data_IF_008742967694
#
_entry.id   IF_008742967694
#
_cell.length_a   1.000
_cell.length_b   1.000
_cell.length_c   1.000
_cell.angle_alpha   90.00
_cell.angle_beta   90.00
_cell.angle_gamma   90.00
#
_symmetry.space_group_name_H-M   'P 1'
#
loop_
_entity.id
_entity.type
_entity.pdbx_description
1 polymer ?
#
# COMPACT_ATOMS: atom_id res chain seq x y z
N UNK A 1 58.59 -22.81 3.85
CA UNK A 1 57.40 -22.52 2.44
C UNK A 1 56.21 -23.14 3.51
N UNK A 2 55.28 -21.94 3.46
CA UNK A 2 53.85 -22.31 3.63
C UNK A 2 52.89 -21.68 2.30
N UNK A 3 52.13 -22.62 1.69
CA UNK A 3 51.22 -22.56 1.06
C UNK A 3 49.92 -22.17 1.44
N UNK A 4 49.56 -20.42 1.00
CA UNK A 4 48.04 -20.10 1.64
C UNK A 4 47.43 -20.78 0.68
N UNK A 5 46.27 -21.68 0.81
CA UNK A 5 45.13 -22.06 0.10
C UNK A 5 44.34 -20.92 -0.37
N UNK A 6 43.88 -20.16 -1.52
CA UNK A 6 42.94 -19.54 -1.55
C UNK A 6 41.40 -20.07 -1.79
N UNK A 7 40.42 -20.23 -0.75
CA UNK A 7 39.37 -20.66 -0.68
C UNK A 7 38.81 -19.78 -1.69
N UNK A 8 38.13 -20.65 -2.74
CA UNK A 8 37.54 -19.57 -3.90
C UNK A 8 36.00 -19.74 -3.74
N UNK A 9 35.51 -18.83 -3.89
CA UNK A 9 33.79 -18.28 -3.67
C UNK A 9 33.11 -19.04 -4.54
N UNK A 10 33.43 -20.20 -5.55
CA UNK A 10 32.50 -21.54 -5.79
C UNK A 10 32.59 -22.31 -5.05
N UNK A 11 33.97 -22.63 -4.81
CA UNK A 11 33.36 -23.63 -3.82
C UNK A 11 32.62 -23.61 -2.21
N UNK A 12 32.78 -22.20 -1.77
CA UNK A 12 31.96 -22.00 -0.65
C UNK A 12 30.43 -22.22 -1.28
N UNK A 13 29.93 -21.82 -2.16
CA UNK A 13 28.50 -22.03 -2.49
C UNK A 13 28.64 -22.95 -3.14
N UNK A 14 29.25 -23.87 -3.26
CA UNK A 14 28.82 -25.55 -3.72
C UNK A 14 28.54 -26.71 -2.66
N UNK A 15 29.51 -25.89 -1.70
CA UNK A 15 28.85 -26.52 -0.35
C UNK A 15 27.83 -25.95 0.60
N UNK A 16 27.43 -24.89 0.66
CA UNK A 16 26.66 -24.22 1.35
C UNK A 16 24.73 -24.40 0.26
N UNK A 17 24.61 -25.60 -0.43
CA UNK A 17 23.75 -26.13 -1.38
C UNK A 17 23.29 -27.71 0.07
N UNK A 18 24.20 -28.13 0.26
CA UNK A 18 24.34 -29.45 2.00
C UNK A 18 23.58 -28.79 2.99
N UNK A 19 23.44 -27.24 3.41
CA UNK A 19 22.42 -26.77 4.02
C UNK A 19 21.41 -26.39 4.66
N UNK A 20 20.70 -26.55 3.45
CA UNK A 20 19.30 -26.71 2.92
C UNK A 20 18.52 -27.89 3.07
N UNK A 21 18.93 -28.94 4.19
CA UNK A 21 18.30 -29.88 4.12
C UNK A 21 18.48 -31.23 5.62
N UNK A 22 19.53 -29.98 6.50
CA UNK A 22 19.14 -30.82 7.58
C UNK A 22 18.32 -30.18 8.68
N UNK A 23 17.29 -30.62 9.30
CA UNK A 23 17.01 -30.15 10.02
C UNK A 23 17.43 -29.83 11.32
N UNK A 24 17.28 -29.39 11.66
CA UNK A 24 17.93 -28.30 13.11
C UNK A 24 17.90 -29.41 14.31
N UNK A 25 19.23 -30.14 14.62
CA UNK A 25 19.05 -30.65 15.62
C UNK A 25 19.62 -30.34 16.95
N UNK A 26 19.00 -30.66 18.04
CA UNK A 26 18.35 -29.82 19.37
C UNK A 26 19.47 -30.73 20.26
N UNK A 27 20.28 -30.93 19.60
CA UNK A 27 21.94 -31.22 20.60
C UNK A 27 22.93 -30.43 20.56
N UNK A 28 22.23 -29.47 19.77
CA UNK A 28 23.62 -28.23 19.96
C UNK A 28 23.47 -27.47 20.38
N UNK A 29 24.14 -26.90 21.66
CA UNK A 29 23.80 -25.95 22.84
C UNK A 29 23.69 -24.40 21.86
N UNK A 30 23.15 -24.06 21.66
CA UNK A 30 22.59 -22.09 21.13
C UNK A 30 22.86 -21.09 22.10
N UNK A 31 24.26 -20.62 22.01
CA UNK A 31 24.29 -19.60 22.98
C UNK A 31 23.07 -18.90 23.62
N UNK A 32 22.70 -17.76 24.75
CA UNK A 32 21.49 -17.24 25.02
C UNK A 32 21.95 -16.24 24.28
N UNK A 33 20.89 -15.73 23.19
CA UNK A 33 21.41 -14.45 21.96
C UNK A 33 20.96 -13.33 23.28
N UNK A 34 21.89 -12.31 23.65
CA UNK A 34 21.75 -11.09 24.56
C UNK A 34 20.12 -11.11 23.91
N UNK A 35 19.45 -10.79 25.06
CA UNK A 35 18.12 -10.34 24.69
C UNK A 35 18.18 -9.05 24.29
N UNK A 36 17.64 -8.68 22.89
CA UNK A 36 18.06 -7.07 22.73
C UNK A 36 16.76 -6.47 23.55
N UNK A 37 17.08 -5.16 24.09
CA UNK A 37 15.57 -4.33 24.60
C UNK A 37 15.16 -4.36 23.67
N UNK A 38 13.50 -4.52 23.94
CA UNK A 38 12.85 -4.21 22.98
C UNK A 38 12.21 -2.96 22.52
N UNK A 39 13.07 -2.74 21.76
CA UNK A 39 12.63 -1.52 20.49
C UNK A 39 11.12 -1.72 20.60
N UNK A 40 10.72 -0.43 21.57
CA UNK A 40 8.55 -0.52 20.90
C UNK A 40 8.79 -0.81 19.99
N UNK A 41 7.64 -2.23 19.12
CA UNK A 41 8.17 -2.39 18.00
C UNK A 41 7.77 -1.22 17.39
N UNK A 42 8.41 -0.24 16.27
CA UNK A 42 7.83 0.54 15.33
C UNK A 42 6.87 0.38 14.57
N UNK A 43 5.80 0.74 14.57
CA UNK A 43 4.52 0.22 13.99
C UNK A 43 5.04 0.49 12.17
N UNK A 44 5.14 -0.76 11.89
CA UNK A 44 5.40 -0.98 10.49
C UNK A 44 4.51 -0.30 9.55
N UNK A 45 4.96 0.45 8.52
CA UNK A 45 4.25 1.35 7.85
C UNK A 45 4.61 1.13 6.58
N UNK A 46 3.59 0.77 5.58
CA UNK A 46 4.47 1.00 4.24
C UNK A 46 3.83 2.20 3.37
N UNK A 47 5.10 2.88 2.63
CA UNK A 47 4.80 4.17 1.83
C UNK A 47 5.27 3.85 0.49
N UNK A 48 4.24 3.99 -0.85
CA UNK A 48 4.47 3.74 -1.38
C UNK A 48 4.51 5.13 -2.49
N UNK A 49 5.67 5.52 -3.46
CA UNK A 49 5.95 6.70 -4.08
C UNK A 49 5.73 6.50 -5.52
N UNK A 50 5.09 7.24 -6.32
CA UNK A 50 4.96 6.95 -7.85
C UNK A 50 4.82 8.65 -8.25
N UNK A 51 5.57 8.49 -9.45
CA UNK A 51 5.64 9.39 -9.93
C UNK A 51 4.67 9.20 -11.11
N UNK A 52 3.46 9.81 -12.17
CA UNK A 52 2.82 9.78 -13.00
C UNK A 52 3.75 9.81 -14.14
N UNK A 53 3.70 9.09 -15.48
CA UNK A 53 5.06 8.90 -16.40
C UNK A 53 5.93 8.32 -15.81
N UNK A 54 5.86 7.91 -14.35
CA UNK A 54 7.02 7.17 -14.60
C UNK A 54 8.32 7.76 -14.56
N UNK A 55 9.68 6.89 -14.10
CA UNK A 55 11.09 8.02 -14.33
C UNK A 55 11.67 7.32 -15.50
N UNK A 56 12.91 8.26 -15.88
CA UNK A 56 13.41 7.65 -17.13
C UNK A 56 14.03 6.56 -17.30
N UNK A 57 13.59 5.13 -17.54
CA UNK A 57 14.27 4.06 -17.82
C UNK A 57 15.63 4.21 -18.10
N UNK A 58 16.48 4.27 -18.51
CA UNK A 58 17.64 4.34 -18.91
C UNK A 58 18.86 4.57 -17.53
N UNK A 59 18.29 5.44 -17.04
CA UNK A 59 19.34 5.63 -15.36
C UNK A 59 18.19 5.59 -14.17
N UNK A 60 17.41 4.19 -14.47
CA UNK A 60 16.86 3.82 -12.97
C UNK A 60 17.64 2.29 -12.70
N UNK A 61 17.87 1.66 -13.34
CA UNK A 61 18.65 0.50 -12.79
C UNK A 61 19.85 0.51 -12.99
N UNK A 62 20.92 -0.72 -12.17
CA UNK A 62 22.11 -0.42 -12.63
C UNK A 62 22.55 -1.59 -13.14
N UNK A 63 23.64 -1.21 -14.22
CA UNK A 63 24.19 -1.83 -15.23
C UNK A 63 25.04 -2.89 -14.82
N UNK A 64 24.72 -4.11 -15.16
CA UNK A 64 25.46 -5.36 -14.36
C UNK A 64 27.04 -4.84 -14.67
N UNK A 65 27.26 -5.27 -13.69
CA UNK A 65 28.71 -5.40 -13.24
C UNK A 65 29.32 -3.97 -13.15
N UNK A 66 28.18 -2.68 -13.04
CA UNK A 66 28.26 -1.32 -12.77
C UNK A 66 28.21 -1.08 -11.33
N UNK A 67 29.36 -0.45 -10.66
CA UNK A 67 29.02 -0.68 -9.21
C UNK A 67 28.46 1.14 -8.63
N UNK A 68 28.82 1.76 -9.46
CA UNK A 68 28.29 3.35 -9.17
C UNK A 68 26.55 3.00 -9.43
N UNK A 69 25.81 3.71 -8.60
CA UNK A 69 25.06 4.40 -8.87
C UNK A 69 24.15 4.89 -9.86
N UNK A 70 22.82 4.34 -10.58
CA UNK A 70 21.87 4.92 -11.40
C UNK A 70 22.14 6.85 -10.71
N UNK A 71 22.08 7.60 -12.22
CA UNK A 71 22.39 8.87 -11.95
C UNK A 71 21.07 9.49 -10.70
N UNK A 72 20.52 9.16 -11.75
CA UNK A 72 19.07 9.37 -10.57
C UNK A 72 18.57 9.15 -8.88
N UNK A 73 19.28 7.88 -8.89
CA UNK A 73 19.69 7.56 -7.38
C UNK A 73 20.78 8.29 -7.06
N UNK A 74 21.87 9.39 -7.50
CA UNK A 74 22.80 9.72 -7.03
C UNK A 74 22.15 10.45 -5.13
N UNK A 75 20.96 11.12 -4.78
CA UNK A 75 21.22 11.91 -4.27
C UNK A 75 20.18 10.91 -3.32
N UNK A 76 20.21 9.36 -3.05
CA UNK A 76 19.79 8.82 -2.55
C UNK A 76 21.31 7.79 -1.88
N UNK A 77 22.16 8.15 -2.64
CA UNK A 77 23.73 7.39 -2.18
C UNK A 77 23.71 7.07 -0.15
N UNK A 78 23.75 8.49 0.03
CA UNK A 78 23.52 8.59 1.28
C UNK A 78 23.13 7.36 2.13
N UNK A 79 21.84 7.26 1.49
CA UNK A 79 21.53 5.60 2.36
C UNK A 79 21.56 4.29 1.06
N UNK A 80 22.71 3.74 0.54
CA UNK A 80 22.64 2.72 0.20
C UNK A 80 22.45 1.92 0.50
N UNK A 81 22.67 1.84 2.47
CA UNK A 81 22.35 0.36 2.57
C UNK A 81 21.28 -0.18 3.68
N UNK A 82 19.97 0.90 3.14
CA UNK A 82 18.81 0.89 3.73
C UNK A 82 18.11 0.54 2.61
N UNK A 83 18.08 1.00 1.02
CA UNK A 83 17.54 0.04 0.00
C UNK A 83 18.15 -0.57 -0.85
N UNK A 84 17.18 -1.29 -1.44
CA UNK A 84 17.08 -2.01 -2.38
C UNK A 84 16.44 -1.84 -3.89
N UNK A 85 17.52 -1.57 -4.65
CA UNK A 85 16.64 -1.34 -6.69
C UNK A 85 16.38 -2.91 -6.85
N UNK A 86 14.90 -2.99 -7.41
CA UNK A 86 14.61 -4.23 -7.87
C UNK A 86 14.11 -3.78 -9.27
N UNK A 87 14.89 -4.75 -10.60
CA UNK A 87 14.50 -5.04 -11.83
C UNK A 87 13.93 -5.94 -12.38
N UNK A 88 13.41 -6.20 -13.53
CA UNK A 88 12.86 -7.23 -14.56
C UNK A 88 11.68 -7.51 -14.14
N UNK A 89 10.53 -6.47 -13.05
CA UNK A 89 9.59 -6.83 -12.88
C UNK A 89 8.53 -5.78 -13.23
N UNK A 90 8.99 -5.42 -14.41
CA UNK A 90 8.19 -4.66 -15.60
C UNK A 90 7.71 -6.12 -16.37
N UNK A 91 6.38 -6.36 -17.04
CA UNK A 91 5.37 -6.71 -17.58
C UNK A 91 5.28 -5.74 -19.16
N UNK A 92 6.14 -4.87 -19.25
CA UNK A 92 5.79 -4.15 -20.74
C UNK A 92 4.66 -3.31 -20.85
N UNK A 93 4.05 -2.50 -19.82
CA UNK A 93 2.99 -1.67 -20.24
C UNK A 93 3.52 -0.40 -20.85
N UNK A 94 3.04 0.44 -21.64
CA UNK A 94 3.33 1.21 -22.30
C UNK A 94 1.65 2.15 -22.62
N UNK A 95 2.23 3.56 -23.01
CA UNK A 95 1.34 4.81 -22.78
C UNK A 95 1.02 5.82 -21.90
N UNK A 96 2.23 6.13 -20.73
CA UNK A 96 2.04 7.23 -20.48
C UNK A 96 0.97 7.43 -19.39
N UNK A 97 0.63 8.38 -19.12
CA UNK A 97 -0.07 8.08 -17.49
C UNK A 97 -0.99 6.63 -17.93
N UNK A 98 -1.15 6.58 -18.78
CA UNK A 98 -2.45 5.19 -19.13
C UNK A 98 -1.51 3.72 -18.29
N UNK A 99 -0.07 4.00 -18.43
CA UNK A 99 0.76 3.03 -17.59
C UNK A 99 0.53 2.47 -16.11
N UNK A 100 0.33 3.86 -15.51
CA UNK A 100 -0.20 3.80 -14.56
C UNK A 100 -0.31 3.30 -12.76
N UNK A 101 -1.90 2.94 -13.68
CA UNK A 101 -2.49 1.84 -12.81
C UNK A 101 -1.92 0.41 -13.07
N UNK A 102 -1.07 0.34 -13.27
CA UNK A 102 -0.09 -1.56 -13.26
C UNK A 102 0.64 -1.09 -12.39
N UNK A 103 1.39 -0.41 -11.80
CA UNK A 103 2.53 0.56 -11.12
C UNK A 103 2.27 -0.79 -9.47
N UNK A 104 1.16 -0.26 -8.59
CA UNK A 104 0.69 -1.22 -7.61
C UNK A 104 -0.34 -1.98 -7.58
N UNK A 105 -0.94 -2.33 -8.88
CA UNK A 105 -1.92 -3.85 -9.16
C UNK A 105 -0.97 -4.80 -9.98
N UNK A 106 -0.40 -4.07 -10.29
CA UNK A 106 -0.07 -5.87 -11.11
C UNK A 106 -0.50 -5.70 -12.49
N UNK A 107 -1.74 -4.94 -13.01
CA UNK A 107 -2.89 -5.44 -14.21
C UNK A 107 -1.74 -5.54 -15.33
N UNK A 108 -1.65 -6.34 -16.47
CA UNK A 108 -1.64 -6.13 -17.44
C UNK A 108 -2.40 -5.42 -18.42
N UNK A 109 -3.59 -5.53 -18.46
CA UNK A 109 -4.33 -4.07 -18.96
C UNK A 109 -5.19 -3.85 -18.32
N UNK A 110 -5.28 -2.25 -17.80
CA UNK A 110 -6.08 -1.41 -17.41
C UNK A 110 -7.05 -1.37 -18.17
N UNK A 111 -8.76 -1.30 -17.58
CA UNK A 111 -9.58 -1.49 -18.52
C UNK A 111 -10.33 -0.15 -18.40
N UNK A 112 -10.05 0.70 -19.64
CA UNK A 112 -11.14 2.27 -19.42
C UNK A 112 -12.54 1.82 -19.69
N UNK A 113 -12.96 2.74 -18.77
CA UNK A 113 -14.63 2.98 -18.92
C UNK A 113 -14.87 4.67 -18.86
N UNK A 114 -15.25 5.52 -20.08
CA UNK A 114 -15.04 6.37 -19.89
C UNK A 114 -13.52 7.09 -19.56
N UNK A 115 -13.87 8.13 -18.79
CA UNK A 115 -12.74 8.44 -18.05
C UNK A 115 -12.31 7.81 -17.15
N UNK A 116 -12.61 7.03 -16.13
CA UNK A 116 -12.07 6.03 -15.47
C UNK A 116 -11.18 4.93 -15.73
N UNK A 117 -10.77 4.30 -14.82
CA UNK A 117 -9.96 3.04 -14.93
C UNK A 117 -10.31 1.83 -13.64
N UNK A 118 -10.68 1.03 -14.57
CA UNK A 118 -11.16 -0.17 -12.95
C UNK A 118 -9.68 -1.53 -13.44
N UNK A 119 -9.46 -1.22 -12.33
CA UNK A 119 -8.46 -2.89 -12.17
C UNK A 119 -9.64 -4.04 -11.89
N UNK A 120 -10.07 -4.99 -12.36
CA UNK A 120 -10.87 -5.67 -12.47
C UNK A 120 -10.37 -6.72 -11.51
N UNK A 121 -10.53 -7.50 -10.33
CA UNK A 121 -10.49 -8.92 -9.58
C UNK A 121 -8.99 -8.36 -8.76
N UNK A 122 -8.41 -6.96 -8.69
CA UNK A 122 -6.89 -6.67 -8.20
C UNK A 122 -6.83 -5.56 -7.28
N UNK A 123 -6.56 -6.09 -6.26
CA UNK A 123 -6.63 -4.80 -5.26
C UNK A 123 -5.25 -4.69 -4.80
N UNK A 124 -4.99 -2.96 -5.18
CA UNK A 124 -3.18 -2.55 -5.19
C UNK A 124 -2.36 -3.12 -3.96
N UNK A 125 -1.23 -3.02 -4.03
CA UNK A 125 -0.43 -3.70 -3.05
C UNK A 125 -0.34 -2.83 -1.70
N UNK A 126 -0.46 -1.56 -1.93
CA UNK A 126 -0.69 -0.51 -0.96
C UNK A 126 -2.27 -0.65 -0.13
N UNK A 127 -3.22 -1.25 -0.80
CA UNK A 127 -4.17 -1.54 0.09
C UNK A 127 -4.35 -3.01 0.45
N UNK A 128 -3.87 -3.43 -0.24
CA UNK A 128 -3.56 -5.19 0.48
C UNK A 128 -2.72 -4.83 1.75
N UNK A 129 -1.57 -4.12 1.95
CA UNK A 129 -1.11 -4.03 3.16
C UNK A 129 -1.31 -3.59 3.97
N UNK A 130 -2.81 -2.45 3.46
CA UNK A 130 -3.28 -1.61 4.56
C UNK A 130 -4.65 -2.65 5.23
N UNK A 131 -4.73 -3.41 4.40
CA UNK A 131 -5.73 -4.52 5.44
C UNK A 131 -5.00 -5.47 6.38
N UNK A 132 -3.66 -5.62 6.70
CA UNK A 132 -2.98 -6.16 7.96
C UNK A 132 -2.50 -4.97 8.53
N UNK A 133 -1.60 -4.16 8.05
CA UNK A 133 -0.49 -3.15 8.58
C UNK A 133 -1.36 -1.83 9.63
N UNK A 134 -3.04 -1.90 9.37
CA UNK A 134 -3.47 -0.56 9.63
C UNK A 134 -4.52 -0.95 10.83
N UNK A 135 -4.68 -2.01 10.87
CA UNK A 135 -5.76 -2.56 12.11
C UNK A 135 -5.56 -1.68 13.23
N UNK A 136 -4.50 -1.11 13.67
CA UNK A 136 -4.47 -0.08 14.75
C UNK A 136 -4.44 1.36 14.79
N UNK A 137 -4.35 1.21 13.00
CA UNK A 137 -4.22 2.53 13.11
C UNK A 137 -5.97 3.45 12.43
N UNK A 138 -5.79 4.69 13.01
CA UNK A 138 -7.01 5.33 12.75
C UNK A 138 -7.28 5.79 11.36
N UNK A 139 -6.33 5.54 10.41
CA UNK A 139 -6.81 5.65 9.39
C UNK A 139 -6.47 3.83 8.25
N UNK A 140 -7.25 4.10 7.55
CA UNK A 140 -7.00 2.76 6.97
C UNK A 140 -6.14 2.82 5.79
N UNK A 141 -5.86 3.85 5.22
CA UNK A 141 -4.75 4.46 4.02
C UNK A 141 -4.93 5.67 4.07
N UNK A 142 -3.45 6.30 3.55
CA UNK A 142 -3.68 8.09 3.32
C UNK A 142 -3.54 7.82 1.49
N UNK A 143 -4.25 8.41 0.70
CA UNK A 143 -3.49 8.78 -0.43
C UNK A 143 -3.40 10.13 -0.71
N UNK A 144 -1.81 10.38 -0.87
CA UNK A 144 -1.47 11.68 -1.06
C UNK A 144 -0.76 12.19 -2.52
N UNK A 145 -1.29 13.81 -3.41
CA UNK A 145 -0.74 13.92 -4.12
C UNK A 145 -0.49 15.18 -4.54
N UNK A 146 0.62 15.77 -5.29
CA UNK A 146 0.66 17.07 -5.84
C UNK A 146 -0.21 17.76 -6.22
N UNK A 147 -1.72 16.81 -7.02
CA UNK A 147 -2.33 17.67 -7.64
C UNK A 147 -4.04 16.97 -7.68
N UNK A 148 -4.88 17.48 -7.15
CA UNK A 148 -6.28 16.48 -7.45
C UNK A 148 -6.16 15.63 -8.65
N UNK A 149 -6.59 14.26 -7.94
CA UNK A 149 -6.41 13.14 -8.86
C UNK A 149 -7.56 12.76 -9.47
N UNK A 150 -7.25 12.79 -11.50
CA UNK A 150 -8.51 12.26 -11.80
C UNK A 150 -8.31 10.43 -11.30
N UNK A 151 -9.54 10.16 -11.43
CA UNK A 151 -9.36 8.43 -11.62
C UNK A 151 -8.20 7.81 -12.22
N UNK A 152 -7.21 8.63 -13.61
CA UNK A 152 -6.45 7.95 -14.46
C UNK A 152 -5.12 8.23 -13.74
N UNK A 153 -4.88 9.36 -12.32
CA UNK A 153 -4.28 9.63 -11.85
C UNK A 153 -4.00 9.46 -10.40
N UNK A 154 -4.13 8.02 -10.31
CA UNK A 154 -4.22 7.67 -8.88
C UNK A 154 -2.96 6.37 -8.72
N UNK A 155 -2.57 5.69 -7.56
CA UNK A 155 -1.86 4.69 -7.50
C UNK A 155 -2.51 3.64 -6.82
N UNK A 156 -3.54 3.96 -6.46
CA UNK A 156 -4.60 3.06 -5.02
C UNK A 156 -5.67 2.79 -6.26
N UNK A 157 -6.18 1.34 -5.60
CA UNK A 157 -7.57 0.86 -6.20
C UNK A 157 -7.76 -0.34 -4.87
N UNK A 158 -8.93 -0.35 -4.45
CA UNK A 158 -9.31 -0.78 -3.34
C UNK A 158 -9.85 -2.25 -4.15
N UNK A 159 -10.79 -3.02 -3.09
CA UNK A 159 -11.14 -4.50 -3.45
C UNK A 159 -11.93 -4.94 -4.69
N UNK A 160 -12.50 -3.77 -5.03
CA UNK A 160 -13.84 -3.80 -6.06
C UNK A 160 -13.22 -3.03 -7.21
N UNK A 161 -11.59 -2.58 -7.59
CA UNK A 161 -11.12 -2.07 -8.82
C UNK A 161 -11.61 -0.60 -8.39
N UNK A 162 -12.26 -0.01 -7.45
CA UNK A 162 -12.22 1.34 -7.41
C UNK A 162 -11.09 2.10 -7.28
N UNK A 163 -10.47 3.56 -8.18
CA UNK A 163 -9.87 3.77 -7.52
C UNK A 163 -10.23 4.88 -6.30
N UNK A 164 -8.87 4.72 -5.63
CA UNK A 164 -8.57 5.53 -4.14
C UNK A 164 -8.43 7.35 -4.89
N UNK A 165 -9.01 8.22 -4.75
CA UNK A 165 -8.22 9.25 -5.05
C UNK A 165 -7.46 10.11 -3.86
N UNK A 166 -6.43 10.79 -4.74
CA UNK A 166 -4.86 11.39 -3.59
C UNK A 166 -5.90 13.02 -3.24
N UNK A 167 -5.49 12.89 -1.92
CA UNK A 167 -5.84 14.44 -1.09
C UNK A 167 -4.72 15.24 -1.77
N UNK A 168 -4.95 16.23 -2.42
CA UNK A 168 -3.60 17.11 -2.71
C UNK A 168 -3.11 18.46 -1.66
N UNK A 169 -4.25 18.74 -0.91
CA UNK A 169 -4.79 20.24 -0.49
C UNK A 169 -3.40 19.35 1.44
N UNK A 170 -2.58 19.91 1.55
CA UNK A 170 -1.77 20.05 2.47
C UNK A 170 -2.63 20.53 4.00
N UNK A 171 -3.71 21.34 3.74
CA UNK A 171 -3.84 21.84 4.78
C UNK A 171 -5.02 20.97 5.32
N UNK A 172 -6.11 20.65 3.80
CA UNK A 172 -7.03 19.22 4.69
C UNK A 172 -6.32 18.18 5.11
N UNK A 173 -5.33 17.68 4.70
CA UNK A 173 -4.11 16.30 5.32
C UNK A 173 -4.02 16.88 6.55
N UNK A 174 -3.43 18.13 7.13
CA UNK A 174 -2.81 18.41 8.33
C UNK A 174 -4.00 18.21 8.88
N UNK A 175 -5.26 19.20 9.10
CA UNK A 175 -6.57 19.22 9.79
C UNK A 175 -7.02 17.75 9.94
N UNK A 176 -6.77 16.52 8.52
CA UNK A 176 -7.46 15.37 8.59
C UNK A 176 -6.68 14.70 10.04
N UNK A 177 -5.16 15.32 9.84
CA UNK A 177 -4.04 14.25 10.93
C UNK A 177 -4.16 14.91 12.09
N UNK A 178 -4.05 15.89 12.30
CA UNK A 178 -3.43 16.87 14.05
C UNK A 178 -4.49 17.14 14.36
N UNK A 179 -5.73 17.97 13.80
CA UNK A 179 -6.77 18.73 14.54
C UNK A 179 -7.68 17.69 14.80
N UNK A 180 -8.26 18.30 16.22
CA UNK A 180 -8.84 17.28 17.24
C UNK A 180 -10.58 17.67 16.65
N UNK A 181 -11.15 17.10 16.73
CA UNK A 181 -12.64 17.44 16.77
C UNK A 181 -13.39 18.38 17.63
N UNK A 182 -13.61 18.99 17.12
CA UNK A 182 -14.15 20.19 18.86
C UNK A 182 -15.29 19.94 19.41
N UNK A 183 -16.12 18.78 18.72
CA UNK A 183 -16.99 17.90 19.51
C UNK A 183 -17.26 16.57 19.14
N UNK A 184 -16.33 15.87 19.69
CA UNK A 184 -16.83 14.19 19.85
C UNK A 184 -17.72 13.76 19.85
N UNK A 185 -19.02 14.21 20.78
CA UNK A 185 -20.05 13.72 21.04
C UNK A 185 -20.86 14.09 19.42
N UNK A 186 -20.90 15.54 18.96
CA UNK A 186 -21.26 15.51 17.77
C UNK A 186 -20.69 14.99 16.48
N UNK A 187 -19.80 14.83 16.22
CA UNK A 187 -19.10 14.09 15.72
C UNK A 187 -19.27 12.17 15.62
N UNK A 188 -19.54 12.01 16.63
CA UNK A 188 -20.57 10.56 16.44
C UNK A 188 -21.92 10.85 16.46
N UNK A 189 -22.09 11.36 16.51
CA UNK A 189 -23.98 11.43 16.30
C UNK A 189 -24.08 11.88 15.15
N UNK A 190 -22.96 12.57 14.21
CA UNK A 190 -23.57 12.80 12.73
C UNK A 190 -22.71 11.30 11.92
N UNK A 191 -21.88 10.03 12.42
CA UNK A 191 -21.60 9.63 11.86
C UNK A 191 -22.55 8.42 12.03
N UNK A 192 -23.45 8.33 13.46
CA UNK A 192 -24.28 7.11 13.48
C UNK A 192 -25.32 7.82 12.94
N UNK A 193 -25.84 8.59 12.38
CA UNK A 193 -26.57 9.27 11.67
C UNK A 193 -26.59 9.13 9.62
N UNK A 194 -25.15 8.91 9.66
CA UNK A 194 -25.06 8.24 8.07
C UNK A 194 -24.70 6.84 7.98
N UNK A 195 -24.76 6.32 9.42
CA UNK A 195 -24.79 4.71 9.17
C UNK A 195 -25.96 4.50 8.89
N UNK A 196 -27.42 4.76 9.39
CA UNK A 196 -28.58 4.47 9.63
C UNK A 196 -29.04 5.10 8.46
N UNK A 197 -28.37 5.76 7.76
CA UNK A 197 -28.71 6.26 6.25
C UNK A 197 -27.96 5.08 5.18
N UNK A 198 -27.15 4.89 5.35
CA UNK A 198 -26.65 3.62 4.93
C UNK A 198 -27.48 2.39 5.07
N UNK A 199 -28.02 1.93 5.93
CA UNK A 199 -28.56 0.99 6.34
C UNK A 199 -29.88 0.80 5.83
N UNK A 200 -30.73 2.01 5.73
CA UNK A 200 -31.94 1.92 4.79
C UNK A 200 -31.35 1.83 3.22
N UNK A 201 -30.64 1.97 2.57
CA UNK A 201 -30.00 2.07 1.32
C UNK A 201 -29.39 1.49 0.75
N UNK A 202 -29.03 0.40 1.81
CA UNK A 202 -28.59 -1.31 1.95
C UNK A 202 -29.60 -1.92 1.70
N UNK A 203 -30.48 -1.70 2.73
CA UNK A 203 -32.03 -2.60 2.36
C UNK A 203 -33.09 -2.62 0.77
N UNK A 204 -33.06 -0.78 0.72
CA UNK A 204 -33.56 -0.50 -0.71
C UNK A 204 -32.98 -1.21 -1.91
N UNK A 205 -31.82 -1.05 -1.63
CA UNK A 205 -30.57 -1.70 -2.51
C UNK A 205 -30.97 -3.83 -3.00
N UNK A 206 -31.62 -3.62 -1.25
CA UNK A 206 -31.25 -5.47 -1.12
C UNK A 206 -32.61 -6.15 -2.05
N UNK A 207 -33.91 -5.19 -1.62
CA UNK A 207 -34.83 -5.21 -2.15
C UNK A 207 -34.87 -5.19 -4.30
N UNK A 208 -34.34 -4.19 -5.18
CA UNK A 208 -34.05 -3.94 -5.92
C UNK A 208 -32.95 -5.13 -6.45
N UNK A 209 -32.29 -6.20 -6.00
CA UNK A 209 -31.22 -6.80 -6.36
C UNK A 209 -32.52 -7.81 -6.72
N UNK A 210 -33.39 -8.18 -5.74
CA UNK A 210 -34.51 -9.25 -6.55
C UNK A 210 -35.20 -8.91 -7.53
N UNK A 211 -35.32 -7.94 -7.83
CA UNK A 211 -36.20 -6.96 -9.09
C UNK A 211 -35.50 -7.25 -10.62
N UNK A 212 -34.05 -6.91 -10.35
CA UNK A 212 -33.57 -7.03 -11.78
C UNK A 212 -32.70 -7.95 -11.78
N UNK A 213 -32.74 -8.16 -13.21
CA UNK A 213 -32.06 -9.40 -14.47
C UNK A 213 -30.51 -9.14 -14.27
N UNK A 214 -29.98 -10.23 -14.90
CA UNK A 214 -28.65 -10.42 -14.65
C UNK A 214 -27.99 -9.90 -15.13
N UNK A 215 -27.46 -9.04 -16.03
CA UNK A 215 -26.80 -8.12 -16.52
C UNK A 215 -26.74 -6.90 -15.53
N UNK A 216 -27.91 -6.27 -14.87
CA UNK A 216 -27.92 -5.23 -14.23
C UNK A 216 -27.07 -5.73 -12.33
N UNK A 217 -27.17 -7.08 -12.03
CA UNK A 217 -26.37 -7.67 -10.84
C UNK A 217 -25.10 -7.05 -10.67
N UNK A 218 -24.22 -7.40 -11.64
CA UNK A 218 -23.18 -6.92 -11.36
C UNK A 218 -22.80 -5.54 -10.64
N UNK A 219 -23.78 -4.20 -11.28
CA UNK A 219 -23.41 -3.05 -11.04
C UNK A 219 -24.35 -2.61 -9.72
N UNK A 220 -25.21 -3.65 -9.55
CA UNK A 220 -25.64 -3.86 -7.88
C UNK A 220 -24.84 -4.08 -6.98
N UNK A 221 -24.58 -4.80 -7.52
CA UNK A 221 -22.93 -5.90 -6.24
C UNK A 221 -21.77 -5.04 -6.22
N UNK A 222 -21.26 -4.37 -7.37
CA UNK A 222 -19.88 -2.97 -7.38
C UNK A 222 -20.60 -2.03 -6.29
N UNK A 223 -21.87 -1.45 -6.65
CA UNK A 223 -22.69 -0.50 -5.52
C UNK A 223 -22.55 -0.78 -4.10
N UNK A 224 -22.97 -2.29 -3.63
CA UNK A 224 -22.77 -2.69 -2.48
C UNK A 224 -21.99 -2.76 -1.77
N UNK A 225 -20.80 -3.00 -2.30
CA UNK A 225 -18.86 -3.29 -1.69
C UNK A 225 -18.71 -1.92 -1.51
N UNK A 226 -19.12 -0.88 -2.52
CA UNK A 226 -18.67 0.53 -2.16
C UNK A 226 -19.50 0.85 -0.80
N UNK A 227 -20.83 0.50 -0.51
CA UNK A 227 -21.79 0.95 0.86
C UNK A 227 -20.96 0.51 1.72
N UNK A 228 -20.35 -0.90 1.94
CA UNK A 228 -19.40 -1.31 2.97
C UNK A 228 -18.50 -1.27 3.08
N UNK A 229 -17.89 -0.59 2.25
CA UNK A 229 -16.60 0.08 2.14
C UNK A 229 -16.53 1.55 3.17
N UNK A 230 -17.85 2.20 2.57
CA UNK A 230 -18.49 3.42 3.80
C UNK A 230 -18.48 3.46 5.03
N UNK A 231 -19.13 1.96 5.14
CA UNK A 231 -19.32 1.95 6.67
C UNK A 231 -18.54 1.00 7.45
N UNK A 232 -17.62 0.52 6.79
CA UNK A 232 -16.22 0.10 7.63
C UNK A 232 -15.48 1.38 7.69
N UNK A 233 -15.31 2.15 7.28
CA UNK A 233 -14.67 3.99 7.04
C UNK A 233 -15.58 4.42 8.80
N UNK A 234 -16.44 4.56 9.03
CA UNK A 234 -17.36 5.17 9.31
C UNK A 234 -16.98 4.44 10.75
N UNK A 235 -17.37 3.08 10.95
CA UNK A 235 -17.00 2.03 11.87
C UNK A 235 -15.66 2.70 12.61
N UNK A 236 -14.72 2.72 11.70
CA UNK A 236 -13.20 2.56 12.34
C UNK A 236 -13.11 4.60 12.88
N UNK A 237 -13.91 5.32 12.11
CA UNK A 237 -13.73 6.94 12.56
C UNK A 237 -14.32 6.58 14.12
N UNK A 238 -15.72 6.06 14.32
CA UNK A 238 -16.51 5.76 16.10
C UNK A 238 -14.89 5.49 16.80
N UNK A 239 -14.41 4.18 16.31
CA UNK A 239 -13.24 3.77 17.66
C UNK A 239 -12.53 4.55 18.06
N UNK A 240 -12.20 5.88 17.05
CA UNK A 240 -11.22 6.90 16.96
C UNK A 240 -11.71 7.98 17.61
N UNK A 241 -12.89 8.01 17.81
CA UNK A 241 -13.24 9.90 17.55
C UNK A 241 -13.01 10.60 19.41
N UNK A 242 -13.34 9.34 20.25
CA UNK A 242 -12.27 9.84 21.48
C UNK A 242 -11.04 9.76 21.61
N UNK A 243 -10.27 9.28 20.92
CA UNK A 243 -8.86 8.78 21.05
C UNK A 243 -8.65 10.17 20.06
N UNK A 244 -7.59 11.13 20.92
CA UNK A 244 -6.86 12.48 20.97
C UNK A 244 -5.80 11.98 19.32
N UNK A 245 -5.70 12.52 18.29
CA UNK A 245 -4.78 13.32 17.05
C UNK A 245 -3.69 13.32 17.89
N UNK A 246 -2.30 12.93 17.50
CA UNK A 246 -0.93 13.67 17.45
C UNK A 246 -0.83 14.82 17.84
N UNK A 247 0.02 15.17 18.94
CA UNK A 247 0.31 16.93 18.72
C UNK A 247 1.13 16.92 17.49
N UNK A 248 1.09 18.43 17.29
CA UNK A 248 1.78 19.25 16.17
C UNK A 248 3.03 18.45 16.43
N UNK A 249 4.10 17.61 15.53
CA UNK A 249 5.44 17.93 15.84
C UNK A 249 6.32 19.16 15.82
N UNK A 250 7.30 19.92 16.73
CA UNK A 250 8.26 21.07 16.62
C UNK A 250 8.49 21.03 14.98
N UNK A 251 8.81 22.00 14.49
CA UNK A 251 9.77 22.18 12.95
C UNK A 251 10.68 22.09 12.81
#
# INVERSE_FOLDING_TARGET
MRNIAYSNRRQFLRNASGLMALPFLNSLPIPPATAAQPFLEARKRLVCVGTFLGMYPGEWHPKKGDSRAPQILEPLMAHRNDFTVVSGVDHGINGGHKGTPSFLSGVYKPEYIGESIMVRNEITIDQLAAKTLSRNSRFHSLQLGASEGKPTQTLSWDENGVPLLPEADPVKVFQKLFVNDLNPKAASRAMGFKRSVLDMVAEDAKALQKEIGYEDREKVDAYFSSIRDVEKRIERQQQWVNTRKPGVPPL
#
